data_IF_137930546249
#
_entry.id   IF_137930546249
#
_cell.length_a   1.000
_cell.length_b   1.000
_cell.length_c   1.000
_cell.angle_alpha   90.00
_cell.angle_beta   90.00
_cell.angle_gamma   90.00
#
_symmetry.space_group_name_H-M   'P 1'
#
loop_
_entity.id
_entity.type
_entity.pdbx_description
1 polymer ?
#
# COMPACT_ATOMS: atom_id res chain seq x y z
N UNK A 1 -5.67 -13.42 16.72
CA UNK A 1 -7.43 -12.46 16.72
C UNK A 1 -7.39 -11.66 15.83
N UNK A 2 -8.04 -11.15 15.19
CA UNK A 2 -8.20 -10.36 14.33
C UNK A 2 -7.50 -8.81 14.94
N UNK A 3 -6.20 -8.55 14.42
CA UNK A 3 -5.66 -7.45 14.72
C UNK A 3 -6.08 -6.56 14.04
N UNK A 4 -6.06 -5.23 14.53
CA UNK A 4 -6.42 -3.60 13.88
C UNK A 4 -5.16 -3.30 13.32
N UNK A 5 -5.26 -3.00 11.92
CA UNK A 5 -4.47 -1.97 11.61
C UNK A 5 -4.10 -0.70 11.74
N UNK A 6 -3.00 -0.29 12.72
CA UNK A 6 -2.98 0.93 12.81
C UNK A 6 -2.93 1.94 11.76
N UNK A 7 -3.49 3.48 11.89
CA UNK A 7 -4.06 4.46 11.32
C UNK A 7 -3.29 5.90 11.40
N UNK A 8 -3.63 6.61 10.45
CA UNK A 8 -2.68 8.18 10.73
C UNK A 8 -4.22 9.24 10.53
N UNK A 9 -3.54 10.26 11.41
CA UNK A 9 -4.05 11.55 10.89
C UNK A 9 -4.05 11.89 9.41
N UNK A 10 -4.47 13.04 9.19
CA UNK A 10 -3.78 13.77 7.74
C UNK A 10 -2.81 14.19 7.79
N UNK A 11 -2.29 13.90 9.04
CA UNK A 11 -0.19 14.89 8.87
C UNK A 11 0.26 13.85 9.31
N UNK A 12 0.22 12.39 8.89
CA UNK A 12 0.48 11.39 9.26
C UNK A 12 1.04 11.06 10.64
N UNK A 13 0.12 11.84 11.77
CA UNK A 13 0.68 10.85 13.40
C UNK A 13 -0.76 9.64 13.01
N UNK A 14 0.67 8.96 14.10
CA UNK A 14 -0.61 7.88 14.57
C UNK A 14 -1.70 7.84 15.50
N UNK A 15 -2.79 7.55 15.30
CA UNK A 15 -3.68 7.21 15.74
C UNK A 15 -3.49 6.33 16.69
N UNK A 16 -4.34 6.77 18.08
CA UNK A 16 -4.44 5.57 19.19
C UNK A 16 -5.41 4.65 18.51
N UNK A 17 -5.63 3.67 19.25
CA UNK A 17 -6.37 2.27 18.99
C UNK A 17 -7.89 2.61 18.53
N UNK A 18 -7.81 2.92 19.35
CA UNK A 18 -9.71 3.56 19.73
C UNK A 18 -10.24 4.48 18.86
N UNK A 19 -9.66 5.23 18.89
CA UNK A 19 -9.83 6.70 17.60
C UNK A 19 -9.89 6.25 16.56
N UNK A 20 -8.83 5.75 16.26
CA UNK A 20 -8.84 5.11 14.67
C UNK A 20 -9.59 3.93 14.45
N UNK A 21 -9.55 2.87 14.94
CA UNK A 21 -10.93 2.09 14.88
C UNK A 21 -12.14 2.52 14.63
N UNK A 22 -12.68 4.06 14.98
CA UNK A 22 -14.01 4.25 15.08
C UNK A 22 -13.80 5.80 13.72
N UNK A 23 -12.94 6.33 13.16
CA UNK A 23 -12.64 7.06 12.57
C UNK A 23 -12.82 6.79 11.40
N UNK A 24 -13.46 7.86 10.63
CA UNK A 24 -13.95 7.52 8.80
C UNK A 24 -12.73 7.50 8.19
N UNK A 25 -12.79 6.42 7.38
CA UNK A 25 -11.88 6.71 6.16
C UNK A 25 -11.99 7.83 5.59
N UNK A 26 -10.58 8.53 5.24
CA UNK A 26 -10.19 9.72 4.62
C UNK A 26 -10.86 9.74 3.00
N UNK A 27 -10.98 8.38 2.41
CA UNK A 27 -11.95 8.53 1.16
C UNK A 27 -12.86 9.02 1.47
N UNK A 28 -13.71 8.41 2.53
CA UNK A 28 -15.28 9.02 2.04
C UNK A 28 -15.37 10.44 2.66
N UNK A 29 -16.41 11.18 1.30
CA UNK A 29 -16.64 12.56 0.74
C UNK A 29 -17.08 12.74 2.24
N UNK A 30 -16.61 14.46 2.82
CA UNK A 30 -16.83 14.94 4.06
C UNK A 30 -16.96 14.30 5.11
N UNK A 31 -16.02 13.46 5.47
CA UNK A 31 -15.60 12.68 6.67
C UNK A 31 -15.29 13.65 7.58
N UNK A 32 -15.69 13.97 8.99
CA UNK A 32 -15.17 14.51 9.75
C UNK A 32 -13.99 13.18 10.88
N UNK A 33 -13.21 13.73 11.32
CA UNK A 33 -12.50 12.58 12.36
C UNK A 33 -11.97 11.22 11.45
N UNK A 34 -11.67 11.78 10.62
CA UNK A 34 -11.13 10.59 9.19
C UNK A 34 -9.41 10.19 9.48
N UNK A 35 -8.96 9.01 8.99
CA UNK A 35 -7.98 8.41 9.17
C UNK A 35 -7.66 7.81 7.79
N UNK A 36 -6.15 7.69 7.44
CA UNK A 36 -5.22 7.66 6.74
C UNK A 36 -4.62 6.44 6.87
N UNK A 37 -4.03 5.97 5.80
CA UNK A 37 -2.64 4.81 5.52
C UNK A 37 -1.33 5.88 6.47
N UNK A 38 -0.63 5.15 6.86
CA UNK A 38 0.08 6.12 7.27
C UNK A 38 1.67 5.93 6.51
N UNK A 39 2.49 7.14 6.27
CA UNK A 39 3.37 7.00 5.47
C UNK A 39 4.41 5.45 5.64
N UNK A 40 4.22 5.34 6.89
CA UNK A 40 5.40 3.85 7.62
C UNK A 40 5.08 2.70 6.62
N UNK A 41 3.60 2.71 5.87
CA UNK A 41 3.13 1.59 5.13
C UNK A 41 4.06 1.44 3.62
N UNK A 42 5.08 2.13 3.32
CA UNK A 42 5.80 2.58 1.95
C UNK A 42 6.62 0.88 2.44
N UNK A 43 6.98 0.67 0.60
CA UNK A 43 8.00 -0.75 0.44
C UNK A 43 9.07 0.01 1.09
N UNK A 44 9.78 -0.89 1.71
CA UNK A 44 11.25 -0.61 2.35
C UNK A 44 12.27 -1.43 1.43
N UNK A 45 13.44 -1.50 1.06
CA UNK A 45 14.32 -2.38 0.78
C UNK A 45 15.04 -2.60 1.94
N UNK A 46 15.42 -3.86 1.85
CA UNK A 46 16.37 -4.63 3.49
C UNK A 46 17.51 -5.03 2.67
N UNK A 47 17.76 -5.44 1.71
CA UNK A 47 18.54 -6.05 0.70
C UNK A 47 18.58 -5.87 -0.81
N UNK A 48 19.86 -5.97 -1.84
CA UNK A 48 19.37 -6.05 -3.16
C UNK A 48 18.49 -6.90 -4.38
N UNK A 49 18.02 -7.96 -3.34
CA UNK A 49 17.20 -8.64 -3.54
C UNK A 49 16.06 -8.83 -2.57
N UNK A 50 15.74 -8.18 -1.33
CA UNK A 50 14.65 -8.58 -0.64
C UNK A 50 14.22 -7.27 -0.18
N UNK A 51 13.12 -6.72 -0.21
CA UNK A 51 11.62 -5.76 0.59
C UNK A 51 10.52 -6.23 1.06
N UNK A 52 10.30 -5.31 1.73
CA UNK A 52 9.37 -5.87 3.27
C UNK A 52 8.74 -4.58 2.40
N UNK A 53 6.72 -4.88 2.63
CA UNK A 53 6.12 -3.25 2.40
C UNK A 53 4.66 -4.09 2.58
N UNK A 54 3.23 -3.50 2.03
CA UNK A 54 2.46 -3.67 2.53
C UNK A 54 1.70 -4.11 1.27
N UNK A 55 0.08 -4.75 1.07
CA UNK A 55 -0.56 -4.98 0.11
C UNK A 55 -1.77 -5.36 0.17
N UNK A 56 -3.01 -4.72 -0.88
CA UNK A 56 -4.12 -5.57 -0.84
C UNK A 56 -4.20 -6.95 -1.43
N UNK A 57 -4.21 -7.55 -0.90
CA UNK A 57 -5.14 -8.97 -1.53
C UNK A 57 -6.67 -8.40 -2.17
N UNK A 58 -6.45 -8.91 -3.34
CA UNK A 58 -7.77 -8.57 -4.35
C UNK A 58 -8.90 -10.06 -4.11
N UNK A 59 -9.63 -10.08 -3.64
CA UNK A 59 -10.89 -10.91 -3.71
C UNK A 59 -11.96 -10.16 -4.87
N UNK A 60 -13.08 -11.28 -4.91
CA UNK A 60 -13.99 -11.21 -5.98
C UNK A 60 -14.69 -10.00 -5.53
N UNK A 61 -15.17 -9.34 -4.42
CA UNK A 61 -15.81 -8.10 -3.85
C UNK A 61 -14.68 -7.35 -2.74
N UNK A 62 -15.03 -6.24 -2.63
CA UNK A 62 -14.56 -5.26 -2.06
C UNK A 62 -14.73 -5.47 -0.52
N UNK A 63 -15.66 -6.75 -0.29
CA UNK A 63 -16.06 -6.81 1.00
C UNK A 63 -15.73 -6.71 2.36
N UNK A 64 -15.67 -5.95 3.23
CA UNK A 64 -14.85 -5.85 4.10
C UNK A 64 -14.30 -7.07 4.72
N UNK A 65 -14.70 -8.18 4.90
CA UNK A 65 -13.73 -9.25 5.41
C UNK A 65 -12.78 -9.88 5.15
N UNK A 66 -11.70 -9.18 4.55
CA UNK A 66 -10.86 -10.20 3.90
C UNK A 66 -9.86 -11.34 4.73
N UNK A 67 -10.46 -12.77 4.80
CA UNK A 67 -10.04 -13.64 5.75
C UNK A 67 -8.30 -13.76 5.69
N UNK A 68 -7.65 -12.78 4.88
CA UNK A 68 -5.77 -12.81 4.58
C UNK A 68 -5.31 -11.74 5.70
N UNK A 69 -6.31 -10.86 5.83
CA UNK A 69 -5.67 -9.93 6.71
C UNK A 69 -5.19 -9.71 7.86
N UNK A 70 -3.99 -9.32 7.67
CA UNK A 70 -2.54 -9.21 8.92
C UNK A 70 -1.94 -10.47 8.26
N UNK A 71 -1.80 -11.05 7.73
CA UNK A 71 -1.25 -12.33 7.34
C UNK A 71 -0.10 -11.51 6.33
N UNK A 72 0.77 -12.28 6.34
CA UNK A 72 2.04 -12.47 5.50
C UNK A 72 2.11 -13.51 4.35
N UNK A 73 2.53 -12.62 2.97
CA UNK A 73 3.02 -13.08 1.99
C UNK A 73 4.19 -13.24 1.99
N UNK A 74 5.53 -14.31 1.04
CA UNK A 74 6.52 -14.07 0.55
C UNK A 74 6.41 -14.32 -1.02
N UNK A 75 6.46 -13.19 -1.65
CA UNK A 75 6.47 -12.73 -3.12
C UNK A 75 7.34 -12.77 -3.72
N UNK A 76 7.25 -13.48 -4.96
CA UNK A 76 8.38 -13.70 -6.02
C UNK A 76 8.27 -13.48 -7.54
N UNK A 77 8.81 -12.22 -7.29
CA UNK A 77 8.52 -11.86 -9.22
C UNK A 77 9.25 -13.09 -10.09
N UNK A 78 8.39 -12.65 -11.12
CA UNK A 78 8.58 -13.77 -12.50
C UNK A 78 8.48 -13.17 -13.87
N UNK A 79 8.27 -11.69 -13.65
CA UNK A 79 8.29 -11.03 -14.69
C UNK A 79 8.76 -9.40 -14.47
N UNK A 80 8.85 -8.65 -14.95
CA UNK A 80 9.28 -7.09 -15.04
C UNK A 80 10.87 -6.93 -14.42
N UNK A 81 11.11 -5.61 -14.20
CA UNK A 81 12.57 -5.31 -13.51
C UNK A 81 13.28 -5.75 -12.02
N UNK A 82 12.09 -6.44 -11.24
CA UNK A 82 12.05 -7.15 -10.38
C UNK A 82 11.81 -9.01 -10.27
N UNK A 83 12.41 -9.04 -11.67
CA UNK A 83 12.36 -10.95 -11.52
C UNK A 83 13.63 -11.39 -10.78
N UNK A 84 13.35 -12.18 -10.37
CA UNK A 84 14.25 -13.09 -9.34
C UNK A 84 14.55 -12.39 -7.80
N UNK A 85 13.66 -11.37 -7.46
CA UNK A 85 13.71 -10.60 -6.05
C UNK A 85 12.71 -11.38 -5.40
N UNK A 86 12.36 -10.68 -3.97
CA UNK A 86 11.60 -11.31 -3.17
C UNK A 86 11.06 -10.14 -2.35
N UNK A 87 9.86 -10.07 -2.00
CA UNK A 87 9.14 -9.41 -1.38
C UNK A 87 8.30 -9.88 -0.31
N UNK A 88 8.26 -9.57 1.18
CA UNK A 88 7.34 -10.07 1.99
C UNK A 88 6.62 -8.84 2.63
N UNK A 89 5.18 -9.18 2.35
CA UNK A 89 4.43 -8.17 2.38
C UNK A 89 3.19 -8.83 3.24
N UNK A 90 2.67 -7.85 3.95
CA UNK A 90 1.38 -8.17 4.88
C UNK A 90 0.52 -7.41 4.39
N UNK A 91 -1.30 -7.80 4.49
CA UNK A 91 -1.84 -7.21 3.48
C UNK A 91 -2.61 -6.75 4.57
N UNK A 92 -3.02 -5.62 4.62
CA UNK A 92 -3.38 -4.81 5.76
C UNK A 92 -5.01 -3.91 5.41
N UNK A 93 -5.20 -4.35 4.48
CA UNK A 93 -6.67 -3.76 3.79
C UNK A 93 -7.35 -4.48 2.58
N UNK A 94 -9.01 -4.85 2.76
CA UNK A 94 -9.49 -5.27 1.70
C UNK A 94 -9.49 -4.82 0.21
N UNK A 95 -10.05 -5.46 -0.51
CA UNK A 95 -9.62 -5.06 -2.42
C UNK A 95 -10.80 -5.96 -3.05
N UNK A 96 -12.03 -5.59 -3.64
CA UNK A 96 -12.36 -5.59 -4.58
C UNK A 96 -11.66 -6.10 -6.47
N UNK A 97 -11.94 -7.16 -6.94
CA UNK A 97 -11.27 -7.33 -8.11
C UNK A 97 -12.32 -6.12 -9.01
N UNK A 98 -12.00 -5.36 -10.43
CA UNK A 98 -12.61 -4.54 -11.15
C UNK A 98 -11.75 -3.69 -12.17
N UNK A 99 -12.02 -3.29 -13.35
CA UNK A 99 -11.37 -2.98 -14.43
C UNK A 99 -10.05 -3.85 -14.59
N UNK A 100 -8.70 -3.42 -14.93
CA UNK A 100 -7.19 -4.12 -14.75
C UNK A 100 -6.98 -5.01 -13.76
N UNK A 101 -8.18 -4.96 -12.57
CA UNK A 101 -7.60 -5.62 -11.10
C UNK A 101 -8.08 -6.94 -11.18
N UNK A 102 -7.69 -7.86 -11.11
CA UNK A 102 -8.25 -9.44 -10.79
C UNK A 102 -7.87 -10.48 -9.57
N UNK A 103 -8.81 -11.01 -9.20
CA UNK A 103 -8.77 -11.89 -7.87
C UNK A 103 -7.67 -12.08 -7.74
N UNK A 104 -6.90 -12.72 -6.70
CA UNK A 104 -5.82 -13.25 -6.76
C UNK A 104 -4.54 -11.87 -6.48
N UNK A 105 -4.95 -11.10 -7.26
CA UNK A 105 -3.52 -9.50 -7.44
C UNK A 105 -3.58 -9.28 -6.22
N UNK A 106 -1.86 -8.70 -6.04
CA UNK A 106 -1.58 -8.15 -4.53
C UNK A 106 -1.63 -6.55 -5.91
N UNK A 107 -1.96 -5.92 -4.84
CA UNK A 107 -1.67 -4.02 -5.08
C UNK A 107 -1.06 -3.98 -3.91
N UNK A 108 0.23 -3.68 -4.60
CA UNK A 108 1.72 -3.13 -3.43
C UNK A 108 1.05 -1.57 -3.43
N UNK A 109 1.41 -1.28 -2.00
CA UNK A 109 1.12 -0.34 -1.97
C UNK A 109 2.48 0.84 -1.63
N UNK A 110 2.65 1.42 -2.99
CA UNK A 110 3.31 2.48 -3.47
C UNK A 110 3.09 3.64 -3.97
N UNK A 111 3.67 4.93 -3.23
CA UNK A 111 3.42 6.26 -3.13
C UNK A 111 3.94 6.60 -4.91
N UNK A 112 3.00 7.33 -4.68
CA UNK A 112 3.42 7.78 -6.47
C UNK A 112 2.71 6.57 -7.54
N UNK A 113 1.93 5.37 -7.39
CA UNK A 113 1.56 4.52 -8.21
C UNK A 113 0.04 4.47 -8.86
N UNK A 114 -0.26 5.79 -8.01
CA UNK A 114 -1.71 5.81 -8.76
C UNK A 114 -3.34 6.11 -7.54
N UNK A 115 -4.21 6.78 -7.38
CA UNK A 115 -4.79 6.88 -6.49
C UNK A 115 -6.25 5.67 -6.74
N UNK A 116 -6.26 4.99 -8.17
CA UNK A 116 -7.08 4.15 -8.41
C UNK A 116 -8.62 4.86 -8.26
N UNK A 117 -9.63 3.97 -8.44
CA UNK A 117 -11.37 4.42 -8.70
C UNK A 117 -11.26 5.58 -7.29
N UNK A 118 -10.59 5.38 -5.88
CA UNK A 118 -10.67 6.09 -4.76
C UNK A 118 -9.82 6.99 -4.91
N UNK A 119 -10.14 8.00 -5.18
CA UNK A 119 -9.58 9.23 -5.79
C UNK A 119 -9.48 10.50 -4.47
N UNK A 120 -10.72 10.64 -3.74
CA UNK A 120 -10.53 11.69 -2.44
C UNK A 120 -9.94 11.53 -1.47
N UNK A 121 -9.15 10.20 -1.05
CA UNK A 121 -8.10 10.17 -0.35
C UNK A 121 -7.06 10.87 -0.08
N UNK A 122 -5.84 10.79 -0.80
CA UNK A 122 -4.84 11.95 -1.29
C UNK A 122 -5.40 13.15 -1.46
N UNK A 123 -6.23 13.85 -2.04
CA UNK A 123 -7.10 14.86 -1.66
C UNK A 123 -7.40 15.56 -0.83
N UNK A 124 -7.92 14.75 -0.08
CA UNK A 124 -8.43 14.79 1.53
C UNK A 124 -7.29 14.88 2.41
N UNK A 125 -6.17 14.64 2.25
CA UNK A 125 -5.09 14.26 3.15
C UNK A 125 -4.33 15.63 3.14
N UNK A 126 -4.14 15.48 1.12
CA UNK A 126 -2.60 16.51 0.90
C UNK A 126 -3.55 17.63 0.30
N UNK A 127 -4.47 17.80 0.68
CA UNK A 127 -4.95 19.15 -0.41
C UNK A 127 -5.62 18.76 -1.86
N UNK A 128 -6.06 19.49 -2.14
CA UNK A 128 -6.78 20.32 -3.63
C UNK A 128 -5.48 20.35 -4.54
N UNK A 129 -4.73 20.37 -4.12
CA UNK A 129 -3.29 20.59 -5.46
C UNK A 129 -2.52 19.59 -5.16
N UNK A 130 -2.89 18.81 -4.46
CA UNK A 130 -2.58 17.01 -5.11
C UNK A 130 -2.78 16.77 -6.76
N UNK A 131 -1.97 16.20 -7.36
CA UNK A 131 -1.57 16.22 -9.04
C UNK A 131 -0.30 15.58 -9.08
N UNK A 132 0.05 13.85 -8.50
CA UNK A 132 1.45 13.63 -8.73
C UNK A 132 1.76 12.61 -9.58
N UNK A 133 0.72 12.27 -10.51
CA UNK A 133 0.68 11.81 -11.74
C UNK A 133 -0.48 10.49 -12.16
N UNK A 134 -0.60 10.02 -12.97
CA UNK A 134 -2.21 10.03 -13.24
C UNK A 134 -2.64 8.73 -12.37
N UNK A 135 -4.24 8.72 -12.28
CA UNK A 135 -4.67 8.28 -11.52
C UNK A 135 -4.67 6.51 -11.74
N UNK A 136 -4.54 5.78 -12.79
CA UNK A 136 -3.77 4.65 -12.53
C UNK A 136 -2.24 4.62 -13.14
N UNK A 137 -1.46 3.88 -12.06
CA UNK A 137 -0.11 4.28 -12.61
C UNK A 137 0.79 5.16 -12.24
N UNK A 138 -0.19 6.47 -12.29
CA UNK A 138 0.89 7.37 -11.03
C UNK A 138 2.14 7.93 -12.02
N UNK A 139 3.29 8.70 -11.34
CA UNK A 139 4.28 8.68 -11.84
C UNK A 139 4.67 7.96 -12.90
N UNK A 140 5.57 8.69 -13.58
CA UNK A 140 6.35 7.41 -15.24
C UNK A 140 7.01 7.65 -15.00
N UNK A 141 8.01 8.39 -14.18
CA UNK A 141 9.69 8.48 -14.09
C UNK A 141 10.01 8.34 -12.51
N UNK A 142 11.40 8.32 -12.73
CA UNK A 142 11.84 8.43 -11.29
C UNK A 142 12.00 9.57 -10.49
N UNK A 143 12.32 11.01 -11.83
CA UNK A 143 12.29 12.24 -11.09
C UNK A 143 10.74 12.63 -10.59
N UNK A 144 9.95 12.39 -11.71
CA UNK A 144 8.91 13.07 -10.85
C UNK A 144 8.51 12.34 -9.41
N UNK A 145 8.93 11.28 -8.77
CA UNK A 145 9.04 11.03 -6.97
C UNK A 145 9.24 12.44 -6.47
N UNK A 146 10.14 13.59 -7.17
CA UNK A 146 10.06 14.87 -5.84
C UNK A 146 9.00 15.55 -6.22
N UNK A 147 7.95 15.31 -6.95
CA UNK A 147 6.93 15.88 -6.61
C UNK A 147 5.73 15.81 -5.45
N UNK A 148 5.78 14.60 -4.98
CA UNK A 148 5.66 14.17 -3.88
C UNK A 148 6.24 14.93 -2.52
N UNK A 149 5.35 14.59 -1.61
CA UNK A 149 5.91 15.23 -0.01
C UNK A 149 6.65 14.48 0.32
N UNK A 150 7.80 15.02 0.91
CA UNK A 150 9.36 14.38 1.60
C UNK A 150 8.78 12.95 2.50
N UNK A 151 7.56 12.86 2.91
CA UNK A 151 7.50 11.98 3.89
C UNK A 151 7.31 10.38 2.78
N UNK A 152 6.71 10.84 1.32
CA UNK A 152 6.53 9.98 0.45
C UNK A 152 6.92 9.11 -0.47
N UNK A 153 8.19 10.51 -0.62
CA UNK A 153 9.26 10.06 -1.71
C UNK A 153 10.09 8.43 -1.34
N UNK A 154 10.22 8.29 -0.58
CA UNK A 154 10.98 7.01 -0.23
C UNK A 154 10.32 5.80 -0.62
N UNK A 155 9.11 5.76 -0.87
CA UNK A 155 8.45 4.40 -1.25
C UNK A 155 8.25 4.50 -2.66
N UNK A 156 7.79 6.36 -3.13
CA UNK A 156 8.14 6.41 -4.46
C UNK A 156 9.68 6.06 -5.42
N UNK A 157 10.68 6.14 -4.50
CA UNK A 157 11.61 6.20 -5.32
C UNK A 157 12.28 4.49 -5.32
N UNK A 158 11.09 3.98 -4.45
CA UNK A 158 11.76 2.40 -4.39
C UNK A 158 10.75 1.26 -5.61
N UNK A 159 10.23 2.03 -6.45
CA UNK A 159 9.59 1.44 -7.69
C UNK A 159 10.55 1.90 -8.69
N UNK A 160 11.29 2.80 -8.53
CA UNK A 160 12.21 3.43 -10.10
C UNK A 160 13.53 2.51 -9.64
N UNK A 161 14.09 2.75 -8.33
CA UNK A 161 15.71 2.15 -7.86
C UNK A 161 15.60 0.51 -7.32
N UNK A 162 14.38 -0.07 -6.59
CA UNK A 162 14.80 -0.98 -6.27
C UNK A 162 14.10 -2.38 -7.44
N UNK A 163 12.48 -2.29 -7.66
CA UNK A 163 11.88 -2.79 -8.38
C UNK A 163 12.37 -2.48 -10.01
N UNK A 164 12.79 -1.86 -10.08
CA UNK A 164 13.44 -0.78 -11.54
C UNK A 164 12.04 -0.80 -12.33
N UNK A 165 11.05 -0.75 -12.19
CA UNK A 165 10.43 0.12 -13.16
C UNK A 165 8.84 -0.19 -12.03
N UNK A 166 7.98 0.53 -13.41
CA UNK A 166 6.46 0.13 -13.21
C UNK A 166 5.80 -1.50 -13.29
N UNK A 167 5.21 -1.68 -11.46
CA UNK A 167 4.90 -3.00 -11.49
C UNK A 167 3.59 -3.28 -11.92
N UNK A 168 2.86 -2.56 -12.30
CA UNK A 168 1.56 -2.65 -12.63
C UNK A 168 1.45 -3.71 -13.87
N UNK A 169 1.12 -4.90 -13.91
CA UNK A 169 0.68 -5.92 -14.86
C UNK A 169 1.82 -6.61 -14.45
N UNK A 170 2.93 -6.88 -13.83
CA UNK A 170 3.75 -7.61 -13.63
C UNK A 170 3.85 -9.00 -13.04
N UNK A 171 3.67 -10.42 -13.40
CA UNK A 171 3.47 -11.64 -12.76
C UNK A 171 4.29 -12.13 -11.42
N UNK A 172 3.77 -12.27 -10.53
CA UNK A 172 3.92 -12.97 -9.34
C UNK A 172 4.01 -14.27 -8.61
N UNK A 173 4.06 -15.48 -8.39
CA UNK A 173 3.67 -16.32 -7.63
C UNK A 173 3.94 -15.68 -6.43
N UNK A 174 3.35 -16.17 -4.80
CA UNK A 174 3.40 -15.81 -3.82
C UNK A 174 2.77 -17.00 -2.81
N UNK A 175 3.41 -16.76 -1.51
CA UNK A 175 2.96 -18.09 -0.69
C UNK A 175 3.24 -17.34 0.94
N UNK A 176 1.83 -18.25 1.63
CA UNK A 176 1.81 -17.75 3.10
C UNK A 176 3.27 -17.75 3.79
N UNK A 177 3.64 -16.50 4.48
CA UNK A 177 5.05 -17.19 5.45
C UNK A 177 5.01 -16.31 6.47
N UNK A 178 5.82 -16.07 7.86
CA UNK A 178 5.67 -15.42 9.09
C UNK A 178 6.02 -14.26 8.77
N UNK A 179 4.88 -13.57 9.41
CA UNK A 179 5.12 -12.01 9.37
C UNK A 179 6.73 -11.59 10.13
N UNK A 180 7.38 -10.67 9.30
CA UNK A 180 8.54 -10.05 9.99
C UNK A 180 8.60 -9.04 11.16
N UNK A 181 8.84 -8.76 12.16
CA UNK A 181 8.39 -8.27 13.20
C UNK A 181 8.24 -6.33 12.38
N UNK A 182 9.08 -6.73 11.65
CA UNK A 182 9.08 -4.82 11.33
C UNK A 182 8.02 -4.52 10.23
N UNK A 183 7.10 -5.45 9.99
CA UNK A 183 5.88 -5.18 9.06
C UNK A 183 4.50 -5.33 10.39
N UNK A 184 4.77 -6.09 11.74
CA UNK A 184 3.55 -6.40 12.52
C UNK A 184 3.88 -4.72 13.14
N UNK A 185 5.11 -4.59 13.50
CA UNK A 185 5.15 -2.83 14.82
C UNK A 185 4.94 -2.06 13.55
N UNK A 186 4.88 -1.67 12.63
CA UNK A 186 4.36 -0.31 11.95
C UNK A 186 2.81 -1.40 11.93
N UNK A 187 2.42 -1.94 11.61
CA UNK A 187 0.89 -2.39 11.42
C UNK A 187 -0.12 -2.84 12.73
N UNK A 188 0.80 -2.92 13.75
CA UNK A 188 0.05 -3.47 15.08
C UNK A 188 -0.73 -4.61 14.52
N UNK A 189 -1.05 -4.98 13.64
CA UNK A 189 -1.76 -6.43 13.06
C UNK A 189 -1.01 -7.69 13.31
N UNK A 190 -1.63 -8.61 13.75
CA UNK A 190 -1.19 -9.87 13.90
C UNK A 190 -2.09 -11.01 13.11
N UNK A 191 -2.07 -12.08 12.64
CA UNK A 191 -2.79 -13.22 12.23
C UNK A 191 -3.07 -14.09 13.57
#
# INVERSE_FOLDING_TARGET
SRGVVRVCDKNNKLQDLTPGLNANSGCSNGATNSAYLCDSYQPAPVASDLTYGFAIQVSDSQNGDNPNCCKCYEVNWTSGGAVNKTMIVQIVTPGGAGGDVKKNDLIILTPGGGVGPLSSGCTNQYGNSFNWGESRGGVKNREACDKLPSNLQGGCYWRFNWARGEINGWDITYEPTECPSRLTDISGCRA
#
